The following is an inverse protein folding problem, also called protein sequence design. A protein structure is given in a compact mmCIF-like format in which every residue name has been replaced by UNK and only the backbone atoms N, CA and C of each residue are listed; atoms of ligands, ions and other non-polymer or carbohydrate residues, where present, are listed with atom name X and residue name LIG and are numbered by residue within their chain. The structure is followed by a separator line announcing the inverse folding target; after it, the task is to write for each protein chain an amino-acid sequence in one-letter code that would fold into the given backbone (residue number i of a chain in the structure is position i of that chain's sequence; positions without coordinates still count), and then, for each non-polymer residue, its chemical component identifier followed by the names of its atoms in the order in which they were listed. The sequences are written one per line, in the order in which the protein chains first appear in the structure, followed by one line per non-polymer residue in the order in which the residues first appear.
data_IF_308360859061
#
_entry.id   IF_308360859061
#
_cell.length_a   1.000
_cell.length_b   1.000
_cell.length_c   1.000
_cell.angle_alpha   90.00
_cell.angle_beta   90.00
_cell.angle_gamma   90.00
#
_symmetry.space_group_name_H-M   'P 1'
#
loop_
_entity.id
_entity.type
_entity.pdbx_description
1 polymer ?
#
# COMPACT_ATOMS: atom_id res chain seq x y z
N UNK A 1 -21.25 5.04 16.10
CA UNK A 1 -20.23 4.81 16.98
C UNK A 1 -19.25 3.65 16.47
N UNK A 2 -20.06 2.27 16.55
CA UNK A 2 -19.28 1.23 15.71
C UNK A 2 -18.80 1.34 14.37
N UNK A 3 -19.15 2.13 13.60
CA UNK A 3 -19.12 2.45 12.29
C UNK A 3 -18.00 3.45 11.68
N UNK A 4 -17.75 4.29 12.53
CA UNK A 4 -16.09 5.15 12.69
C UNK A 4 -15.38 4.19 13.68
N UNK A 5 -15.42 3.85 14.55
CA UNK A 5 -14.21 2.59 14.74
C UNK A 5 -14.24 1.65 13.94
N UNK A 6 -15.00 1.11 13.51
CA UNK A 6 -14.26 0.55 12.11
C UNK A 6 -13.55 0.72 11.09
N UNK A 7 -13.98 1.67 10.81
CA UNK A 7 -13.24 2.38 9.35
C UNK A 7 -12.00 2.78 10.08
N UNK A 8 -12.28 3.48 11.41
CA UNK A 8 -10.60 3.92 11.87
C UNK A 8 -9.54 3.02 11.81
N UNK A 9 -9.90 1.52 12.50
CA UNK A 9 -9.29 0.38 12.14
C UNK A 9 -8.84 -0.03 10.73
N UNK A 10 -9.84 -0.23 10.18
CA UNK A 10 -9.58 -0.60 8.80
C UNK A 10 -8.27 0.80 8.13
N UNK A 11 -8.45 1.80 8.11
CA UNK A 11 -7.51 2.92 7.71
C UNK A 11 -6.05 2.64 8.39
N UNK A 12 -6.40 2.20 9.46
CA UNK A 12 -5.01 2.01 10.29
C UNK A 12 -4.40 0.88 10.17
N UNK A 13 -4.91 0.12 9.48
CA UNK A 13 -4.20 -1.59 9.33
C UNK A 13 -3.89 -1.29 7.62
N UNK A 14 -4.31 -0.58 6.99
CA UNK A 14 -4.49 0.09 5.75
C UNK A 14 -2.63 0.87 5.66
N UNK A 15 -2.63 1.83 6.26
CA UNK A 15 -1.79 2.43 6.70
C UNK A 15 -0.35 1.75 7.39
N UNK A 16 -0.38 0.78 8.63
CA UNK A 16 0.82 -0.07 8.47
C UNK A 16 0.88 -1.60 7.60
N UNK A 17 0.27 -1.65 7.04
CA UNK A 17 0.55 -2.65 5.64
C UNK A 17 1.35 -1.98 4.43
N UNK A 18 0.83 -0.36 4.10
CA UNK A 18 1.51 -0.02 3.21
C UNK A 18 3.08 0.61 3.78
N UNK A 19 3.06 1.36 5.03
CA UNK A 19 4.58 1.16 5.81
C UNK A 19 5.53 0.19 5.99
N UNK A 20 4.49 -1.36 6.02
CA UNK A 20 5.51 -2.55 6.11
C UNK A 20 6.24 -2.87 4.72
N UNK A 21 4.93 -2.37 3.52
CA UNK A 21 6.05 -2.88 2.44
C UNK A 21 6.72 -1.72 1.91
N UNK A 22 6.61 -0.48 2.31
CA UNK A 22 7.39 0.63 2.11
C UNK A 22 9.11 0.50 2.84
N UNK A 23 8.87 -1.08 3.87
CA UNK A 23 10.09 -1.05 4.89
C UNK A 23 10.84 -2.11 3.92
N UNK A 24 10.10 -3.05 3.36
CA UNK A 24 10.69 -4.54 2.70
C UNK A 24 10.84 -4.01 1.34
N UNK A 25 10.42 -2.85 0.67
CA UNK A 25 11.06 -2.88 -0.61
C UNK A 25 12.33 -2.11 -0.62
N UNK A 26 13.15 -2.44 -1.81
CA UNK A 26 14.47 -1.87 -2.07
C UNK A 26 14.73 -0.61 -1.59
N UNK A 27 15.70 0.06 -0.99
CA UNK A 27 16.04 1.39 -0.50
C UNK A 27 16.23 2.06 -2.12
N UNK A 28 15.83 3.33 -2.14
CA UNK A 28 15.32 4.16 -2.95
C UNK A 28 15.17 3.57 -4.48
N UNK A 29 14.26 2.66 -3.97
CA UNK A 29 13.30 2.30 -5.05
C UNK A 29 11.48 3.08 -5.34
N UNK A 30 10.96 3.68 -6.35
CA UNK A 30 9.96 4.01 -6.49
C UNK A 30 8.98 3.73 -5.64
N UNK A 31 8.89 2.67 -5.95
CA UNK A 31 7.83 1.94 -5.17
C UNK A 31 7.84 1.97 -3.35
N UNK A 32 9.15 2.26 -3.33
CA UNK A 32 8.92 2.71 -1.50
C UNK A 32 8.45 3.58 -1.27
N UNK A 33 8.65 5.00 -2.10
CA UNK A 33 7.72 6.32 -2.14
C UNK A 33 6.73 6.22 -2.69
N UNK A 34 6.18 5.63 -3.48
CA UNK A 34 4.93 5.23 -3.69
C UNK A 34 4.12 4.65 -2.47
N UNK A 35 4.49 3.38 -1.49
CA UNK A 35 4.02 2.76 -0.58
C UNK A 35 4.40 3.61 1.15
N UNK A 36 5.41 4.59 0.94
CA UNK A 36 5.55 5.93 2.00
C UNK A 36 4.97 6.63 1.77
N UNK A 37 4.00 7.16 0.61
CA UNK A 37 3.38 8.28 0.36
C UNK A 37 2.21 7.80 0.84
N UNK A 38 1.36 6.54 0.53
CA UNK A 38 0.11 5.72 0.26
C UNK A 38 0.09 5.71 2.22
N UNK A 39 1.41 4.87 3.03
CA UNK A 39 1.33 4.59 4.14
C UNK A 39 0.90 6.33 4.99
N UNK A 40 1.13 7.74 4.45
CA UNK A 40 1.45 8.66 5.24
C UNK A 40 -0.41 9.50 4.78
N UNK A 41 -0.78 9.36 3.64
CA UNK A 41 -2.09 9.56 3.61
C UNK A 41 -3.19 8.46 4.05
N UNK A 42 -2.67 7.87 4.26
CA UNK A 42 -4.29 6.66 5.19
C UNK A 42 -3.92 7.49 6.71
N UNK A 43 -2.26 7.59 6.95
CA UNK A 43 -2.02 8.32 8.59
C UNK A 43 -3.24 9.30 8.32
N UNK A 44 -3.29 10.29 7.38
CA UNK A 44 -3.74 11.88 7.29
C UNK A 44 -5.09 11.47 7.58
N UNK A 45 -5.85 10.43 6.52
CA UNK A 45 -7.11 9.91 7.21
C UNK A 45 -7.37 9.62 8.12
N UNK A 46 -6.64 9.06 9.06
CA UNK A 46 -7.01 8.24 10.25
C UNK A 46 -6.79 9.72 11.28
N UNK A 47 -5.69 10.51 11.01
CA UNK A 47 -6.32 11.68 11.52
C UNK A 47 -7.74 12.47 11.43
N UNK A 48 -7.91 13.32 10.92
CA UNK A 48 -8.85 13.90 9.97
C UNK A 48 -10.55 12.93 10.69
N UNK A 49 -10.44 11.61 10.84
CA UNK A 49 -11.30 10.41 11.15
C UNK A 49 -11.09 10.77 13.09
N UNK A 50 -10.31 11.03 13.54
CA UNK A 50 -9.93 11.37 14.80
C UNK A 50 -10.61 12.73 15.49
N UNK A 51 -10.49 13.52 14.40
CA UNK A 51 -10.42 15.18 14.45
C UNK A 51 -12.30 15.09 14.87
N UNK A 52 -12.57 14.47 14.07
CA UNK A 52 -14.29 14.37 13.50
C UNK A 52 -15.02 13.94 14.70
N UNK A 53 -14.15 12.39 15.28
CA UNK A 53 -14.41 11.58 16.32
C UNK A 53 -14.55 12.58 17.86
N UNK A 54 -13.33 13.19 17.82
CA UNK A 54 -13.32 13.98 19.38
C UNK A 54 -13.92 15.17 19.10
N UNK A 55 -14.30 15.84 17.91
CA UNK A 55 -14.72 16.80 17.77
C UNK A 55 -13.65 18.20 18.53
N UNK A 56 -12.22 17.60 17.68
CA UNK A 56 -11.24 18.36 17.80
C UNK A 56 -10.91 19.40 16.25
N UNK A 57 -10.67 20.55 16.72
CA UNK A 57 -10.09 21.31 15.22
C UNK A 57 -11.64 22.01 14.82
N UNK A 58 -11.42 22.59 14.09
CA UNK A 58 -12.76 23.51 13.06
C UNK A 58 -12.42 22.45 11.79
N UNK A 59 -14.02 22.51 11.92
CA UNK A 59 -14.33 21.96 9.93
C UNK A 59 -12.89 21.72 9.18
N UNK A 60 -12.13 23.17 8.78
CA UNK A 60 -10.93 23.36 8.20
C UNK A 60 -10.25 22.93 8.57
N UNK A 61 -9.78 21.69 9.53
CA UNK A 61 -8.68 20.97 9.97
C UNK A 61 -8.77 19.61 9.27
N UNK A 62 -9.55 18.99 9.33
CA UNK A 62 -10.39 18.10 8.49
C UNK A 62 -10.13 18.27 7.23
N UNK A 63 -10.93 19.10 6.59
CA UNK A 63 -10.84 19.26 5.00
C UNK A 63 -9.34 19.63 4.55
N UNK A 64 -8.47 20.20 5.64
CA UNK A 64 -7.21 19.91 5.03
C UNK A 64 -6.66 18.99 4.95
N UNK A 65 -6.42 18.28 6.11
CA UNK A 65 -6.06 16.83 6.09
C UNK A 65 -6.78 16.26 5.09
N UNK A 66 -7.71 15.88 5.17
CA UNK A 66 -8.42 15.27 3.81
C UNK A 66 -7.62 15.39 2.40
N UNK A 67 -8.03 16.42 1.75
CA UNK A 67 -7.25 17.29 0.79
C UNK A 67 -5.38 17.38 0.76
N UNK A 68 -4.75 17.38 1.75
CA UNK A 68 -3.51 16.66 1.79
C UNK A 68 -3.03 15.37 1.83
N UNK A 69 -4.18 14.43 2.29
CA UNK A 69 -4.25 13.20 2.20
C UNK A 69 -4.50 12.49 0.37
N UNK A 70 -5.58 13.34 0.23
CA UNK A 70 -5.44 13.02 -1.75
C UNK A 70 -4.66 13.41 -2.25
N UNK A 71 -3.80 14.23 -1.91
CA UNK A 71 -2.80 15.14 -2.56
C UNK A 71 -1.45 13.28 -2.58
N UNK A 72 -1.16 13.41 -1.56
CA UNK A 72 -0.36 11.86 -1.23
C UNK A 72 -0.68 10.71 -2.24
N UNK A 73 -2.34 10.63 -1.87
CA UNK A 73 -2.41 9.25 -3.41
C UNK A 73 -2.19 9.83 -4.47
N UNK A 74 -2.18 10.87 -5.10
CA UNK A 74 -2.06 11.23 -5.58
C UNK A 74 -0.41 10.57 -6.44
N UNK A 75 0.59 11.19 -5.56
CA UNK A 75 1.90 11.33 -5.32
C UNK A 75 2.24 9.73 -5.34
N UNK A 76 1.68 8.52 -4.52
CA UNK A 76 1.68 7.38 -4.47
C UNK A 76 1.92 6.79 -5.74
N UNK A 77 0.36 7.28 -6.20
CA UNK A 77 -0.05 6.54 -7.77
C UNK A 77 0.82 7.18 -8.85
N UNK A 78 1.52 8.14 -9.21
CA UNK A 78 2.26 8.45 -9.92
C UNK A 78 3.83 7.92 -9.47
N UNK A 79 4.18 7.94 -8.71
CA UNK A 79 5.28 6.89 -8.39
C UNK A 79 5.30 5.04 -8.74
N UNK A 80 3.97 4.50 -8.04
CA UNK A 80 3.93 3.39 -8.71
C UNK A 80 3.73 3.25 -10.07
N UNK A 81 3.27 4.35 -11.16
CA UNK A 81 3.06 3.99 -12.34
C UNK A 81 4.44 4.70 -12.74
N UNK A 82 5.57 5.04 -12.10
CA UNK A 82 6.38 5.41 -12.74
C UNK A 82 7.58 4.47 -12.20
N UNK A 83 7.42 3.31 -11.38
CA UNK A 83 7.81 2.39 -11.24
C UNK A 83 7.31 1.37 -12.18
N UNK A 84 6.84 1.13 -12.43
CA UNK A 84 6.23 0.14 -13.86
C UNK A 84 6.42 0.26 -14.98
N UNK A 85 6.58 1.44 -15.22
CA UNK A 85 7.50 2.07 -16.26
C UNK A 85 8.85 1.66 -16.56
N UNK A 86 9.36 1.70 -15.38
CA UNK A 86 10.47 1.27 -15.19
C UNK A 86 10.95 0.13 -14.61
N UNK A 87 10.46 -0.84 -15.60
CA UNK A 87 10.59 -2.21 -15.35
C UNK A 87 11.00 -2.99 -13.74
N UNK A 88 10.71 -2.10 -12.56
CA UNK A 88 10.96 -2.26 -11.30
C UNK A 88 10.08 -3.68 -11.16
N UNK A 89 9.07 -3.89 -12.00
CA UNK A 89 8.92 -5.28 -12.05
C UNK A 89 8.46 -6.23 -12.71
N UNK A 90 9.68 -6.32 -13.81
CA UNK A 90 10.14 -7.28 -14.29
C UNK A 90 10.82 -8.28 -13.43
N UNK A 91 11.88 -8.41 -12.71
CA UNK A 91 12.52 -9.12 -11.41
C UNK A 91 11.39 -10.05 -10.70
N UNK A 92 10.42 -9.04 -10.36
CA UNK A 92 9.24 -9.70 -9.84
C UNK A 92 8.41 -10.68 -10.05
N UNK A 93 8.30 -10.72 -11.66
CA UNK A 93 7.59 -11.22 -12.62
C UNK A 93 8.04 -12.40 -12.63
N UNK A 94 9.58 -12.44 -13.31
CA UNK A 94 10.22 -13.63 -13.54
C UNK A 94 10.48 -14.38 -12.59
N UNK A 95 10.34 -14.17 -11.05
CA UNK A 95 10.61 -15.03 -9.74
C UNK A 95 8.84 -15.79 -10.32
N UNK A 96 7.83 -15.05 -10.01
CA UNK A 96 6.84 -15.40 -9.72
C UNK A 96 6.88 -16.37 -11.04
N UNK A 97 7.27 -16.44 -12.37
CA UNK A 97 7.10 -17.19 -13.25
C UNK A 97 7.94 -18.63 -13.03
N UNK A 98 9.22 -18.15 -12.40
CA UNK A 98 10.31 -19.58 -11.77
C UNK A 98 9.52 -20.44 -11.00
N UNK A 99 8.95 -19.73 -10.12
CA UNK A 99 7.92 -20.23 -8.62
C UNK A 99 7.09 -21.38 -9.36
N UNK A 100 6.02 -20.94 -10.48
CA UNK A 100 4.99 -21.93 -11.28
C UNK A 100 5.94 -22.68 -12.31
N UNK A 101 6.61 -22.75 -12.58
CA UNK A 101 7.71 -23.55 -13.53
C UNK A 101 8.24 -24.49 -12.84
N UNK A 102 8.41 -24.53 -11.77
CA UNK A 102 9.23 -25.38 -10.19
C UNK A 102 7.82 -25.90 -9.79
N UNK A 103 6.91 -25.57 -9.62
CA UNK A 103 5.47 -26.16 -9.26
C UNK A 103 5.19 -27.43 -10.02
N UNK A 104 4.90 -26.82 -11.93
CA UNK A 104 5.01 -27.44 -12.74
C UNK A 104 5.96 -28.68 -12.75
N UNK A 105 7.13 -28.60 -12.66
CA UNK A 105 7.95 -29.53 -12.50
C UNK A 105 7.99 -30.31 -11.56
N UNK A 106 7.75 -30.68 -10.41
CA UNK A 106 7.11 -31.47 -9.32
C UNK A 106 5.43 -32.53 -10.02
N UNK A 107 4.77 -31.26 -10.02
CA UNK A 107 3.69 -32.51 -10.77
C UNK A 107 3.76 -33.36 -11.67
N UNK A 108 4.69 -33.13 -12.93
CA UNK A 108 5.23 -33.81 -14.01
C UNK A 108 5.80 -34.89 -13.45
N UNK A 109 6.92 -34.30 -12.34
CA UNK A 109 7.70 -35.96 -11.71
C UNK A 109 6.52 -36.71 -10.84
N UNK A 110 5.37 -36.58 -10.02
CA UNK A 110 4.59 -37.34 -9.35
C UNK A 110 3.71 -38.00 -10.23
N UNK A 111 3.67 -37.20 -11.59
CA UNK A 111 2.69 -37.91 -12.89
C UNK A 111 3.47 -39.56 -13.23
N UNK A 112 4.65 -39.01 -13.62
CA UNK A 112 5.30 -39.55 -14.60
C UNK A 112 6.20 -41.09 -13.63
N UNK A 113 5.75 -41.03 -12.45
CA UNK A 113 6.49 -42.19 -11.44
C UNK A 113 4.67 -43.40 -11.35
N UNK A 114 3.71 -43.23 -11.97
CA UNK A 114 2.83 -44.18 -11.77
C UNK A 114 2.64 -44.53 -13.46
#
# INVERSE_FOLDING_TARGET
MLPEILRLILITVLALLLAQQAWRAGRGTRRRQAFAAGALAFVLFALANLFTLFTIGGAWLTQLSIGLGLALVLVAVLALLAAYRRGEMAGQLQRARSLLNEERQRYERREGDK
#
